data_IF_571688905303
#
_entry.id   IF_571688905303
#
_cell.length_a   1.000
_cell.length_b   1.000
_cell.length_c   1.000
_cell.angle_alpha   90.00
_cell.angle_beta   90.00
_cell.angle_gamma   90.00
#
_symmetry.space_group_name_H-M   'P 1'
#
loop_
_entity.id
_entity.type
_entity.pdbx_description
1 polymer ?
#
# COMPACT_ATOMS: atom_id res chain seq x y z
N UNK A 1 -2.50 -8.48 -13.88
CA UNK A 1 -2.59 -9.38 -12.59
C UNK A 1 -0.83 -9.04 -12.35
N UNK A 2 -0.83 -7.99 -11.74
CA UNK A 2 0.90 -7.47 -11.68
C UNK A 2 1.35 -6.70 -10.73
N UNK A 3 1.31 -7.88 -9.27
CA UNK A 3 1.94 -7.56 -8.30
C UNK A 3 3.05 -9.06 -7.94
N UNK A 4 3.93 -8.81 -9.09
CA UNK A 4 4.70 -9.60 -9.26
C UNK A 4 6.11 -9.81 -8.23
N UNK A 5 6.00 -10.88 -7.36
CA UNK A 5 6.52 -11.26 -6.07
C UNK A 5 6.13 -11.19 -4.58
N UNK A 6 4.75 -11.11 -4.60
CA UNK A 6 3.73 -10.56 -3.13
C UNK A 6 3.15 -12.26 -3.19
N UNK A 7 3.05 -12.62 -4.79
CA UNK A 7 2.37 -13.92 -4.15
C UNK A 7 0.63 -13.95 -3.95
N UNK A 8 0.20 -15.12 -4.33
CA UNK A 8 -1.35 -14.86 -4.53
C UNK A 8 -2.46 -14.43 -2.88
N UNK A 9 -1.51 -15.36 -1.73
CA UNK A 9 -2.46 -15.28 -0.59
C UNK A 9 -1.95 -13.73 -0.24
N UNK A 10 -0.88 -12.77 -0.60
CA UNK A 10 -0.78 -11.00 -0.59
C UNK A 10 -1.60 -10.89 -0.99
N UNK A 11 -1.78 -10.65 -2.49
CA UNK A 11 -2.97 -10.45 -3.54
C UNK A 11 -4.43 -10.24 -2.91
N UNK A 12 -4.74 -11.24 -2.34
CA UNK A 12 -6.21 -11.90 -1.79
C UNK A 12 -6.13 -11.34 -0.79
N UNK A 13 -4.96 -10.76 0.49
CA UNK A 13 -5.62 -10.15 1.44
C UNK A 13 -5.48 -8.74 1.64
N UNK A 14 -4.73 -8.22 0.49
CA UNK A 14 -5.19 -6.61 -0.32
C UNK A 14 -6.41 -6.29 -0.71
N UNK A 15 -7.00 -7.49 -1.65
CA UNK A 15 -8.18 -7.14 -2.01
C UNK A 15 -8.91 -7.56 -1.46
N UNK A 16 -9.38 -8.32 0.22
CA UNK A 16 -10.20 -8.73 1.35
C UNK A 16 -9.84 -6.88 2.03
N UNK A 17 -9.05 -6.41 2.30
CA UNK A 17 -9.17 -5.27 2.84
C UNK A 17 -9.78 -4.02 1.75
N UNK A 18 -9.45 -3.74 1.08
CA UNK A 18 -9.76 -3.03 0.08
C UNK A 18 -11.33 -3.05 -0.32
N UNK A 19 -11.91 -4.53 -0.11
CA UNK A 19 -13.78 -5.03 -0.55
C UNK A 19 -14.52 -3.54 0.80
N UNK A 20 -13.86 -4.54 1.74
CA UNK A 20 -14.40 -3.93 3.26
C UNK A 20 -14.51 -1.95 3.10
N UNK A 21 -13.05 -1.56 2.58
CA UNK A 21 -13.31 0.03 2.73
C UNK A 21 -11.90 0.18 1.69
N UNK A 22 -12.00 1.83 0.78
CA UNK A 22 -10.77 2.15 0.20
C UNK A 22 -10.27 2.19 1.24
N UNK A 23 -8.92 2.39 0.52
CA UNK A 23 -7.71 2.55 1.42
C UNK A 23 -7.47 4.10 1.24
N UNK A 24 -7.11 4.80 3.35
CA UNK A 24 -7.13 6.26 2.96
C UNK A 24 -5.49 6.76 2.41
N UNK A 25 -5.11 5.72 3.03
CA UNK A 25 -3.85 6.08 2.42
C UNK A 25 -2.34 4.98 2.68
N UNK A 26 -1.27 4.92 2.96
CA UNK A 26 -0.35 3.87 2.93
C UNK A 26 -0.38 3.24 3.86
N UNK A 27 -0.21 4.40 5.00
CA UNK A 27 -0.61 3.98 7.10
C UNK A 27 -1.69 2.89 6.60
N UNK A 28 -2.70 3.23 6.63
CA UNK A 28 -3.93 2.83 6.53
C UNK A 28 -3.64 1.11 6.04
N UNK A 29 -3.07 1.34 4.62
CA UNK A 29 -3.07 -0.19 4.14
C UNK A 29 -2.22 -0.88 4.83
N UNK A 30 -1.13 -0.26 5.19
CA UNK A 30 0.21 -1.13 5.88
C UNK A 30 -0.63 -1.17 7.51
N UNK A 31 -1.47 -0.76 8.05
CA UNK A 31 -2.64 -1.14 9.40
C UNK A 31 -3.48 -2.09 8.97
N UNK A 32 -3.87 -2.80 7.97
CA UNK A 32 -4.97 -3.42 7.76
C UNK A 32 -4.46 -4.69 6.57
N UNK A 33 -3.47 -4.59 6.38
CA UNK A 33 -2.65 -5.56 5.22
C UNK A 33 -1.02 -6.06 6.04
N UNK A 34 -1.73 -7.24 6.85
CA UNK A 34 -0.60 -7.83 7.60
C UNK A 34 0.43 -8.08 6.51
N UNK A 35 1.10 -8.18 7.01
CA UNK A 35 3.17 -8.25 6.22
C UNK A 35 3.22 -7.13 5.45
N UNK A 36 3.00 -6.26 5.29
CA UNK A 36 2.90 -4.71 4.71
C UNK A 36 3.58 -3.90 5.89
N UNK A 37 5.28 -3.79 4.96
CA UNK A 37 5.55 -2.46 5.83
C UNK A 37 6.21 -1.47 5.07
N UNK A 38 6.84 -0.27 4.90
CA UNK A 38 7.90 0.52 4.23
C UNK A 38 8.79 -0.23 3.05
N UNK A 39 8.98 -0.76 3.02
CA UNK A 39 9.89 -2.33 1.92
C UNK A 39 8.35 -2.49 1.19
N UNK A 40 7.61 -3.28 1.30
CA UNK A 40 6.83 -3.90 0.62
C UNK A 40 5.77 -2.72 -0.16
N UNK A 41 5.68 -1.41 0.97
CA UNK A 41 4.77 -0.32 -0.33
C UNK A 41 5.63 0.56 -0.99
N UNK A 42 6.79 0.50 -0.73
CA UNK A 42 7.55 1.04 -1.76
C UNK A 42 8.13 0.02 -2.92
N UNK A 43 7.84 -1.07 -2.85
CA UNK A 43 8.36 -1.94 -4.09
C UNK A 43 6.72 -1.87 -5.00
N UNK A 44 5.51 -1.98 -3.86
CA UNK A 44 4.60 -1.83 -5.29
C UNK A 44 4.01 -0.36 -5.27
N UNK A 45 4.59 0.26 -5.18
CA UNK A 45 3.97 1.97 -5.62
C UNK A 45 5.75 2.07 -6.81
N UNK A 46 6.45 1.27 -6.69
CA UNK A 46 7.46 1.21 -7.85
C UNK A 46 6.62 0.27 -8.89
N UNK A 47 6.25 -0.77 -8.49
CA UNK A 47 5.02 -1.45 -9.95
C UNK A 47 3.84 -0.65 -10.56
N UNK A 48 3.86 0.51 -9.60
CA UNK A 48 2.83 1.69 -10.03
C UNK A 48 1.43 1.55 -9.18
N UNK A 49 1.25 0.61 -8.35
CA UNK A 49 0.12 0.81 -7.18
C UNK A 49 0.49 2.31 -6.64
N UNK A 50 -0.84 2.84 -6.85
CA UNK A 50 -1.73 3.77 -6.31
C UNK A 50 -2.55 3.65 -5.06
N UNK A 51 -2.54 4.72 -4.33
CA UNK A 51 -3.52 4.91 -3.14
C UNK A 51 -4.06 6.51 -3.37
N UNK A 52 -5.66 6.58 -3.45
CA UNK A 52 -6.27 7.57 -3.52
C UNK A 52 -5.13 8.10 -4.86
N UNK A 53 -4.84 7.55 -5.66
CA UNK A 53 -4.22 8.44 -6.86
C UNK A 53 -2.07 9.09 -6.61
N UNK A 54 -2.21 8.83 -4.95
CA UNK A 54 -0.75 8.78 -4.57
C UNK A 54 -0.52 8.00 -4.63
N UNK A 55 0.95 7.78 -5.33
CA UNK A 55 2.34 6.94 -4.58
C UNK A 55 2.98 7.17 -3.34
N UNK A 56 3.58 5.48 -2.93
CA UNK A 56 4.44 5.38 -1.72
C UNK A 56 5.11 6.72 -1.71
N UNK A 57 5.35 7.70 -1.12
CA UNK A 57 6.28 8.30 0.01
C UNK A 57 6.89 7.79 1.09
N UNK A 58 8.10 7.04 0.97
CA UNK A 58 8.67 6.27 2.20
C UNK A 58 8.78 7.69 3.48
N UNK A 59 8.17 7.96 4.25
CA UNK A 59 8.23 8.89 5.22
C UNK A 59 9.47 9.48 5.88
N UNK A 60 10.13 10.40 4.85
CA UNK A 60 10.74 11.76 5.33
C UNK A 60 9.70 13.02 5.17
N UNK A 61 8.31 12.14 5.42
CA UNK A 61 7.24 12.95 5.24
C UNK A 61 6.35 13.32 6.91
N UNK A 62 6.97 14.42 8.06
CA UNK A 62 6.60 14.71 8.85
C UNK A 62 7.29 16.52 8.43
N UNK A 63 6.73 16.66 6.53
CA UNK A 63 6.53 17.79 6.12
C UNK A 63 5.50 18.74 5.89
N UNK A 64 4.98 19.37 6.20
CA UNK A 64 4.22 20.76 6.23
C UNK A 64 2.48 20.04 6.20
N UNK A 65 1.74 20.01 7.24
CA UNK A 65 0.45 21.50 6.64
C UNK A 65 0.95 22.25 8.09
N UNK A 66 1.35 23.39 7.24
CA UNK A 66 1.41 25.00 7.86
C UNK A 66 0.24 25.21 7.09
#
# INVERSE_FOLDING_TARGET
>A
DGLTGFGPAFTARVMQARAERPFQDWADFMRRVKGVREPTAWRLSRQGARIQQAPFVASTARVSRD
#
